data_IF_539662728084
#
_entry.id   IF_539662728084
#
_cell.length_a   1.000
_cell.length_b   1.000
_cell.length_c   1.000
_cell.angle_alpha   90.00
_cell.angle_beta   90.00
_cell.angle_gamma   90.00
#
_symmetry.space_group_name_H-M   'P 1'
#
loop_
_entity.id
_entity.type
_entity.pdbx_description
1 polymer ?
#
# COMPACT_ATOMS: atom_id res chain seq x y z
N UNK A 1 14.27 -8.60 7.55
CA UNK A 1 13.78 -7.31 7.67
C UNK A 1 12.73 -8.00 7.75
N UNK A 2 11.63 -9.25 8.07
CA UNK A 2 10.25 -9.74 8.72
C UNK A 2 10.04 -10.03 10.38
N UNK A 3 11.70 -9.75 10.81
CA UNK A 3 11.91 -9.63 12.55
C UNK A 3 11.01 -8.60 13.06
N UNK A 4 11.29 -7.29 11.99
CA UNK A 4 11.32 -6.49 12.95
C UNK A 4 9.48 -5.42 12.38
N UNK A 5 8.73 -5.23 13.13
CA UNK A 5 7.89 -4.75 13.26
C UNK A 5 7.44 -3.89 11.82
N UNK A 6 7.03 -3.86 10.66
CA UNK A 6 6.83 -2.65 9.93
C UNK A 6 6.55 -1.31 10.21
N UNK A 7 5.68 -1.33 10.90
CA UNK A 7 5.31 0.43 11.71
C UNK A 7 6.57 0.66 12.24
N UNK A 8 7.43 0.07 13.08
CA UNK A 8 8.79 0.50 13.73
C UNK A 8 9.82 0.80 12.22
N UNK A 9 10.09 -0.07 11.04
CA UNK A 9 10.36 0.14 10.09
C UNK A 9 10.41 1.45 9.23
N UNK A 10 9.07 1.96 9.28
CA UNK A 10 8.45 2.74 8.35
C UNK A 10 8.86 3.81 8.91
N UNK A 11 8.76 3.95 10.33
CA UNK A 11 8.70 4.99 11.54
C UNK A 11 10.30 5.45 11.08
N UNK A 12 11.48 4.54 11.25
CA UNK A 12 12.83 4.96 10.85
C UNK A 12 13.20 4.97 9.69
N UNK A 13 12.86 4.45 8.60
CA UNK A 13 13.26 5.19 7.54
C UNK A 13 12.61 6.44 7.02
N UNK A 14 11.13 6.67 7.49
CA UNK A 14 10.81 7.90 7.27
C UNK A 14 11.21 9.04 7.79
N UNK A 15 11.77 8.84 9.10
CA UNK A 15 12.41 10.12 9.52
C UNK A 15 14.21 10.00 8.90
N UNK A 16 14.94 8.83 9.06
CA UNK A 16 16.07 8.87 8.25
C UNK A 16 15.82 9.69 7.08
N UNK A 17 15.04 9.31 6.08
CA UNK A 17 14.83 10.06 4.77
C UNK A 17 14.25 11.79 4.58
N UNK A 18 14.10 11.91 5.63
CA UNK A 18 13.29 13.12 6.23
C UNK A 18 14.37 14.32 5.56
N UNK A 19 15.38 14.40 6.64
CA UNK A 19 16.36 15.55 6.04
C UNK A 19 17.05 15.48 4.46
N UNK A 20 17.42 14.43 3.58
CA UNK A 20 17.61 14.06 2.61
C UNK A 20 16.90 14.83 1.61
N UNK A 21 15.75 14.20 2.03
CA UNK A 21 14.72 14.53 0.64
C UNK A 21 13.69 16.08 0.93
N UNK A 22 14.74 16.86 1.93
CA UNK A 22 14.18 18.37 2.50
C UNK A 22 15.46 18.65 1.61
N UNK A 23 16.53 18.43 1.63
CA UNK A 23 17.28 19.08 0.83
C UNK A 23 16.99 19.46 -0.54
N UNK A 24 16.48 18.35 -1.10
CA UNK A 24 16.38 18.21 -2.44
C UNK A 24 15.31 19.48 -3.17
N UNK A 25 14.29 20.18 -2.19
CA UNK A 25 13.61 21.41 -2.53
C UNK A 25 14.31 22.42 -2.99
N UNK A 26 15.54 22.48 -2.53
CA UNK A 26 16.67 23.56 -3.02
C UNK A 26 17.37 23.32 -4.61
N UNK A 27 17.10 21.94 -4.76
CA UNK A 27 17.94 21.48 -6.41
C UNK A 27 16.81 21.66 -7.37
N UNK A 28 17.45 22.76 -8.62
CA UNK A 28 16.19 22.57 -9.57
C UNK A 28 15.51 21.74 -10.33
N UNK A 29 13.95 21.65 -10.54
CA UNK A 29 13.88 20.64 -11.02
C UNK A 29 13.10 19.80 -9.38
N UNK A 30 12.79 20.00 -8.47
CA UNK A 30 12.80 19.54 -7.25
C UNK A 30 11.82 20.43 -6.19
N UNK A 31 11.18 21.91 -7.19
CA UNK A 31 10.75 22.34 -6.08
C UNK A 31 9.18 21.56 -5.64
N UNK A 32 8.50 21.13 -6.41
CA UNK A 32 7.61 20.28 -5.93
C UNK A 32 7.58 19.48 -4.48
N UNK A 33 9.09 18.87 -4.18
CA UNK A 33 9.04 18.10 -2.74
C UNK A 33 8.60 19.50 -1.69
N UNK A 34 8.82 20.75 -2.12
CA UNK A 34 8.18 21.65 -0.77
C UNK A 34 6.94 21.99 -1.03
N UNK A 35 6.56 21.74 -2.29
CA UNK A 35 4.81 21.88 -1.97
C UNK A 35 4.19 20.65 -1.38
N UNK A 36 4.87 19.23 -1.59
CA UNK A 36 4.06 17.96 -1.27
C UNK A 36 4.93 17.69 0.30
N UNK A 37 5.39 18.29 0.63
CA UNK A 37 6.28 18.08 2.02
C UNK A 37 7.12 16.48 1.88
N UNK A 38 8.35 17.13 2.93
CA UNK A 38 9.18 15.98 2.80
C UNK A 38 8.70 15.03 3.71
N UNK A 39 7.61 14.94 4.49
CA UNK A 39 7.40 13.93 5.37
C UNK A 39 6.48 12.90 4.67
N UNK A 40 5.48 13.52 4.11
CA UNK A 40 4.55 12.91 2.59
C UNK A 40 5.52 11.87 2.03
N UNK A 41 6.56 12.84 1.47
CA UNK A 41 7.17 11.81 0.21
C UNK A 41 8.25 10.98 1.12
N UNK A 42 9.04 11.02 1.75
CA UNK A 42 9.58 10.34 2.52
C UNK A 42 8.49 8.40 3.10
N UNK A 43 7.30 8.77 3.69
CA UNK A 43 5.85 7.70 3.86
C UNK A 43 5.62 7.30 2.54
N UNK A 44 6.10 8.01 1.47
CA UNK A 44 5.58 6.91 0.08
C UNK A 44 6.84 6.62 -0.83
N UNK A 45 8.03 7.02 -0.74
CA UNK A 45 9.18 6.41 -0.88
C UNK A 45 9.49 4.94 0.26
N UNK A 46 8.86 5.00 1.59
CA UNK A 46 9.36 4.18 2.19
C UNK A 46 7.94 2.66 2.28
N UNK A 47 7.14 3.56 2.09
CA UNK A 47 5.59 2.32 1.98
C UNK A 47 6.65 1.37 0.25
N UNK A 48 6.57 2.55 -1.04
CA UNK A 48 7.44 1.87 -2.19
C UNK A 48 8.52 0.67 -1.74
N UNK A 49 8.99 0.95 -0.82
CA UNK A 49 10.62 0.28 -0.63
C UNK A 49 10.16 -0.78 0.37
N UNK A 50 9.02 -0.93 1.12
CA UNK A 50 8.87 -1.96 1.65
C UNK A 50 7.82 -2.66 1.39
N UNK A 51 6.72 -1.98 0.97
CA UNK A 51 5.36 -2.70 0.46
C UNK A 51 5.55 -4.00 -1.19
N UNK A 52 6.55 -3.37 -1.64
CA UNK A 52 6.87 -4.41 -2.81
C UNK A 52 7.26 -5.56 -2.48
N UNK A 53 8.10 -5.69 -1.53
CA UNK A 53 8.41 -7.35 -1.20
C UNK A 53 7.38 -8.08 -0.96
N UNK A 54 6.51 -7.99 -0.10
CA UNK A 54 5.15 -8.83 -0.16
C UNK A 54 4.58 -8.76 -1.13
N UNK A 55 4.70 -8.15 -1.99
CA UNK A 55 3.95 -8.05 -3.57
C UNK A 55 4.38 -9.61 -4.25
N UNK A 56 5.94 -8.64 -4.38
CA UNK A 56 6.75 -9.98 -5.10
C UNK A 56 6.83 -11.09 -4.39
N UNK A 57 6.84 -11.80 -3.12
CA UNK A 57 6.38 -13.10 -2.65
C UNK A 57 4.91 -13.61 -3.22
N UNK A 58 4.19 -12.74 -3.06
CA UNK A 58 2.32 -13.10 -3.73
C UNK A 58 2.55 -14.08 -4.86
N UNK A 59 3.51 -12.86 -5.69
CA UNK A 59 3.60 -13.16 -7.37
C UNK A 59 4.27 -14.01 -7.11
N UNK A 60 5.47 -14.79 -6.37
CA UNK A 60 6.66 -15.87 -6.97
C UNK A 60 5.90 -17.08 -6.44
N UNK A 61 4.95 -17.37 -5.06
CA UNK A 61 4.54 -17.96 -5.02
C UNK A 61 2.94 -18.78 -5.85
N UNK A 62 2.61 -17.74 -6.37
CA UNK A 62 1.24 -17.52 -7.72
C UNK A 62 1.68 -18.46 -8.62
N UNK A 63 2.72 -18.13 -9.21
CA UNK A 63 4.34 -18.55 -10.27
C UNK A 63 4.33 -19.98 -9.75
N UNK A 64 4.80 -20.40 -8.34
CA UNK A 64 5.57 -21.63 -8.84
C UNK A 64 4.43 -23.09 -8.48
N UNK A 65 3.18 -21.76 -7.95
CA UNK A 65 1.93 -22.93 -8.12
C UNK A 65 1.09 -23.08 -9.57
N UNK A 66 1.15 -22.56 -10.06
CA UNK A 66 0.53 -22.32 -11.58
C UNK A 66 1.50 -22.95 -13.26
N UNK A 67 3.41 -22.67 -12.61
CA UNK A 67 3.71 -23.79 -13.41
C UNK A 67 3.87 -25.13 -13.45
N UNK A 68 3.66 -26.20 -12.43
CA UNK A 68 2.73 -27.34 -12.42
C UNK A 68 1.49 -27.67 -12.70
N UNK A 69 0.86 -27.11 -13.45
CA UNK A 69 -0.58 -27.17 -13.71
C UNK A 69 -0.24 -27.65 -14.97
N UNK A 70 -1.20 -28.37 -15.17
CA UNK A 70 -1.30 -28.93 -16.76
C UNK A 70 -1.20 -28.44 -17.84
N UNK A 71 -1.72 -27.16 -18.06
CA UNK A 71 -1.80 -26.34 -19.54
C UNK A 71 -0.59 -25.80 -19.75
N UNK A 72 0.66 -25.25 -18.43
CA UNK A 72 2.01 -25.19 -18.96
C UNK A 72 2.57 -26.77 -19.10
N UNK A 73 2.48 -27.75 -18.71
CA UNK A 73 2.96 -28.74 -19.13
C UNK A 73 2.61 -28.99 -21.04
N UNK A 74 1.03 -29.12 -20.90
CA UNK A 74 1.31 -28.88 -22.50
C UNK A 74 1.89 -28.28 -23.60
N UNK A 75 1.51 -26.77 -22.89
CA UNK A 75 2.52 -26.00 -23.51
C UNK A 75 3.67 -26.05 -23.62
N UNK A 76 4.86 -26.37 -23.14
CA UNK A 76 5.95 -26.72 -22.88
C UNK A 76 6.19 -28.10 -23.85
N UNK A 77 5.44 -29.35 -23.85
CA UNK A 77 5.34 -30.37 -24.91
C UNK A 77 4.98 -29.51 -25.93
N UNK A 78 4.41 -29.06 -26.75
CA UNK A 78 4.51 -28.34 -27.79
C UNK A 78 5.57 -27.00 -28.25
N UNK A 79 6.38 -27.22 -27.19
CA UNK A 79 7.82 -26.44 -27.34
C UNK A 79 7.74 -24.70 -27.84
N UNK A 80 6.60 -24.29 -26.66
CA UNK A 80 6.42 -22.85 -26.67
C UNK A 80 7.55 -22.23 -25.74
N UNK A 81 8.10 -21.22 -26.16
CA UNK A 81 9.20 -20.77 -25.61
C UNK A 81 8.33 -20.32 -24.08
N UNK A 82 9.79 -20.29 -22.74
CA UNK A 82 9.51 -20.08 -21.58
C UNK A 82 9.24 -18.68 -21.23
N UNK A 83 9.64 -17.37 -21.94
CA UNK A 83 8.99 -16.10 -21.92
C UNK A 83 7.41 -15.74 -22.28
N UNK A 84 7.26 -16.99 -23.49
CA UNK A 84 6.03 -16.59 -23.80
C UNK A 84 5.33 -17.46 -22.59
N UNK A 85 5.50 -18.57 -22.03
CA UNK A 85 5.09 -19.19 -21.24
C UNK A 85 4.74 -18.07 -20.08
N UNK A 86 5.58 -17.27 -19.37
CA UNK A 86 5.77 -16.69 -18.44
C UNK A 86 4.53 -15.23 -18.81
N UNK A 87 4.74 -15.07 -19.95
CA UNK A 87 3.52 -13.31 -20.69
C UNK A 87 2.27 -14.15 -20.99
N UNK A 88 2.12 -15.26 -21.14
CA UNK A 88 0.74 -15.10 -21.97
C UNK A 88 -0.03 -16.30 -21.04
N UNK A 89 0.41 -17.21 -19.74
CA UNK A 89 0.16 -17.95 -19.37
C UNK A 89 0.27 -17.83 -17.88
N UNK A 90 1.00 -17.79 -17.30
CA UNK A 90 1.34 -17.12 -15.49
C UNK A 90 1.15 -16.16 -15.69
N UNK A 91 1.66 -14.73 -15.80
CA UNK A 91 1.20 -13.42 -15.27
C UNK A 91 -0.25 -13.04 -15.40
N UNK A 92 -0.62 -13.64 -17.04
CA UNK A 92 -1.93 -13.52 -17.09
C UNK A 92 -3.52 -14.23 -15.93
N UNK A 93 -2.79 -15.25 -15.55
CA UNK A 93 -3.43 -16.17 -14.42
C UNK A 93 -3.42 -15.57 -13.26
N UNK A 94 -2.06 -14.61 -12.63
CA UNK A 94 -1.43 -14.22 -11.68
C UNK A 94 -2.70 -12.50 -11.17
N UNK A 95 -2.86 -12.04 -12.51
CA UNK A 95 -3.49 -10.70 -12.51
C UNK A 95 -4.45 -10.56 -11.32
N UNK A 96 -5.45 -11.11 -11.50
CA UNK A 96 -6.73 -11.17 -10.42
C UNK A 96 -6.28 -11.14 -9.16
N UNK A 97 -5.67 -12.33 -8.73
CA UNK A 97 -4.75 -12.18 -7.58
C UNK A 97 -4.35 -10.61 -7.18
N UNK A 98 -3.30 -10.53 -8.23
CA UNK A 98 -2.42 -8.72 -8.16
C UNK A 98 -3.72 -8.05 -7.72
N UNK A 99 -4.88 -7.24 -8.38
CA UNK A 99 -5.66 -6.71 -8.43
C UNK A 99 -6.19 -7.16 -6.91
N UNK A 100 -6.53 -8.11 -6.55
CA UNK A 100 -7.18 -8.47 -5.32
C UNK A 100 -6.20 -7.69 -4.01
N UNK A 101 -4.77 -8.60 -4.30
CA UNK A 101 -4.16 -8.08 -3.27
C UNK A 101 -3.77 -6.57 -2.64
N UNK A 102 -3.80 -5.83 -4.31
CA UNK A 102 -3.66 -4.16 -4.39
C UNK A 102 -4.56 -3.22 -4.07
N UNK A 103 -5.51 -4.09 -3.94
CA UNK A 103 -7.04 -3.77 -3.35
C UNK A 103 -7.03 -3.57 -1.83
N UNK A 104 -6.51 -4.60 -1.34
CA UNK A 104 -6.51 -4.63 0.14
C UNK A 104 -5.51 -4.29 0.75
N UNK A 105 -4.43 -3.75 -0.04
CA UNK A 105 -2.95 -2.85 0.55
C UNK A 105 -3.53 -1.42 0.68
N UNK A 106 -4.35 -0.89 -0.01
CA UNK A 106 -5.05 0.62 0.20
C UNK A 106 -5.28 0.81 1.48
N UNK A 107 -6.45 0.12 1.96
CA UNK A 107 -6.52 0.47 3.47
C UNK A 107 -5.66 0.20 4.65
N UNK A 108 -4.66 -0.82 3.93
CA UNK A 108 -4.04 -0.66 5.23
C UNK A 108 -2.46 0.35 5.30
N UNK A 109 -2.61 1.01 3.86
CA UNK A 109 -1.57 2.05 3.75
C UNK A 109 -1.93 3.52 4.09
N UNK A 110 -3.76 3.39 3.70
CA UNK A 110 -3.97 4.75 4.52
C UNK A 110 -4.40 4.84 5.96
N UNK A 111 -4.85 3.23 6.55
CA UNK A 111 -4.56 3.47 7.89
C UNK A 111 -3.07 3.55 9.02
N UNK A 112 -2.06 3.08 8.11
CA UNK A 112 -0.72 3.17 8.64
C UNK A 112 -0.28 4.69 8.14
N UNK A 113 -0.63 5.52 6.99
CA UNK A 113 -0.10 7.26 7.25
C UNK A 113 -1.10 7.70 8.02
N UNK A 114 -2.45 7.68 8.21
CA UNK A 114 -3.31 8.44 9.35
C UNK A 114 -3.05 7.92 11.07
N UNK A 115 -2.61 6.74 10.82
CA UNK A 115 -2.16 6.62 12.55
C UNK A 115 -0.24 6.96 12.79
N UNK A 116 0.39 7.22 11.47
CA UNK A 116 2.05 7.73 11.75
C UNK A 116 1.26 9.46 11.67
N UNK A 117 0.34 10.01 11.25
CA UNK A 117 0.26 11.36 11.32
C UNK A 117 -0.38 11.66 12.61
N UNK A 118 -1.25 10.82 13.09
CA UNK A 118 -2.02 11.05 14.28
C UNK A 118 -1.00 11.01 15.71
N UNK A 119 0.49 10.18 15.75
CA UNK A 119 0.95 9.97 16.54
C UNK A 119 2.46 11.72 16.38
N UNK A 120 1.80 12.48 14.97
CA UNK A 120 2.74 13.65 14.56
C UNK A 120 4.08 13.20 13.92
N UNK A 121 4.16 12.19 13.28
CA UNK A 121 5.12 11.35 12.73
C UNK A 121 4.98 11.75 10.90
N UNK A 122 3.70 11.46 10.94
CA UNK A 122 3.06 11.73 9.54
C UNK A 122 3.02 12.87 9.05
N UNK A 123 2.37 13.29 8.01
CA UNK A 123 2.35 14.46 7.05
C UNK A 123 2.15 15.85 8.23
N UNK A 124 2.89 16.60 7.72
CA UNK A 124 2.95 18.01 8.60
C UNK A 124 2.39 19.16 8.03
N UNK A 125 2.22 20.02 8.84
CA UNK A 125 1.81 21.18 8.51
C UNK A 125 2.54 22.12 7.11
N UNK A 126 1.96 22.93 6.16
CA UNK A 126 0.31 23.20 5.91
C UNK A 126 -1.16 21.64 5.42
N UNK A 127 -0.23 20.80 5.31
CA UNK A 127 -0.63 19.96 4.67
C UNK A 127 -1.82 18.64 5.81
N UNK A 128 -3.59 19.03 5.73
CA UNK A 128 -3.82 18.48 6.66
C UNK A 128 -4.13 16.95 5.86
N UNK A 129 -3.75 15.72 7.05
CA UNK A 129 -4.39 14.38 6.86
C UNK A 129 -5.68 14.51 8.27
N UNK A 130 -6.20 13.09 7.66
CA UNK A 130 -7.54 12.63 8.56
C UNK A 130 -6.84 12.27 10.12
N UNK A 131 -5.42 11.99 9.77
CA UNK A 131 -4.92 11.16 11.02
C UNK A 131 -4.08 12.62 11.77
N UNK A 132 -3.68 13.58 11.28
CA UNK A 132 -3.78 14.79 11.98
C UNK A 132 -4.44 15.34 12.45
N UNK A 133 -5.97 16.07 11.17
CA UNK A 133 -7.02 16.56 12.37
C UNK A 133 -7.52 15.27 13.38
N UNK A 134 -7.22 14.15 13.40
CA UNK A 134 -7.44 13.55 14.64
C UNK A 134 -6.58 14.09 15.82
N UNK A 135 -5.55 13.74 15.54
CA UNK A 135 -4.46 14.43 16.77
C UNK A 135 -4.70 16.01 17.19
N UNK A 136 -4.72 16.91 16.53
CA UNK A 136 -4.87 17.91 16.70
C UNK A 136 -6.69 18.62 17.67
N UNK A 137 -7.27 17.28 17.06
CA UNK A 137 -8.53 17.26 17.79
C UNK A 137 -9.10 16.65 19.71
N UNK A 138 -7.71 15.87 19.90
CA UNK A 138 -7.73 15.48 21.20
C UNK A 138 -7.73 16.55 22.12
N UNK A 139 -6.64 17.24 22.05
CA UNK A 139 -7.24 18.72 23.18
C UNK A 139 -8.28 19.03 23.30
N UNK A 140 -9.12 19.58 22.11
CA UNK A 140 -10.74 19.77 23.01
C UNK A 140 -11.97 18.35 22.51
N UNK A 141 -11.42 17.53 22.91
CA UNK A 141 -12.16 16.52 22.76
C UNK A 141 -12.94 16.63 24.26
N UNK A 142 -12.79 16.78 25.19
CA UNK A 142 -13.84 17.18 26.08
C UNK A 142 -14.94 18.60 25.80
N UNK A 143 -14.79 19.10 25.35
CA UNK A 143 -15.42 20.18 24.56
C UNK A 143 -16.07 20.22 23.40
N UNK A 144 -15.45 19.60 22.47
CA UNK A 144 -16.01 19.27 21.22
C UNK A 144 -15.73 18.37 20.03
N UNK A 145 -16.00 16.87 20.91
CA UNK A 145 -16.09 15.68 20.65
C UNK A 145 -16.22 15.14 19.24
N UNK A 146 -16.49 16.14 17.95
CA UNK A 146 -17.20 16.12 16.89
C UNK A 146 -15.66 15.71 16.27
N UNK A 147 -15.05 17.33 16.48
CA UNK A 147 -13.45 17.40 15.86
C UNK A 147 -12.67 15.80 16.00
N UNK A 148 -12.64 15.04 16.55
CA UNK A 148 -12.22 13.69 17.14
C UNK A 148 -12.93 12.74 15.91
N UNK A 149 -14.58 12.70 16.41
CA UNK A 149 -15.25 11.43 15.96
C UNK A 149 -15.43 11.81 13.76
N UNK A 150 -15.48 13.04 13.77
CA UNK A 150 -15.40 13.18 12.02
C UNK A 150 -14.44 12.33 11.40
N UNK A 151 -12.95 12.67 11.67
CA UNK A 151 -11.98 12.10 11.14
C UNK A 151 -11.79 10.53 11.50
N UNK A 152 -11.99 10.30 12.68
CA UNK A 152 -11.84 8.91 12.97
C UNK A 152 -13.24 8.12 12.10
N UNK A 153 -14.56 8.89 12.08
CA UNK A 153 -15.62 7.75 11.29
C UNK A 153 -15.40 8.00 9.84
N UNK A 154 -14.36 8.95 8.98
CA UNK A 154 -14.17 8.81 7.22
C UNK A 154 -13.13 7.93 7.34
N UNK A 155 -11.88 7.56 8.30
CA UNK A 155 -10.94 6.76 8.27
C UNK A 155 -11.47 4.85 8.28
N UNK A 156 -12.84 5.38 9.40
CA UNK A 156 -13.13 4.05 9.31
C UNK A 156 -14.14 3.47 7.99
N UNK A 157 -14.82 4.36 7.58
CA UNK A 157 -15.95 3.91 6.07
C UNK A 157 -14.38 4.07 5.32
N UNK A 158 -13.60 4.34 4.94
CA UNK A 158 -12.84 4.32 4.29
C UNK A 158 -12.09 3.12 3.93
N UNK A 159 -11.51 2.64 4.94
CA UNK A 159 -11.11 1.13 5.10
C UNK A 159 -12.31 0.25 4.88
N UNK A 160 -13.47 0.24 5.47
CA UNK A 160 -14.73 -0.94 5.30
C UNK A 160 -14.83 -0.43 3.99
N UNK A 161 -15.26 0.60 3.56
CA UNK A 161 -15.55 0.54 2.16
C UNK A 161 -14.46 -0.08 1.09
N UNK A 162 -12.99 -0.13 1.25
CA UNK A 162 -11.80 -0.63 0.07
C UNK A 162 -11.64 -2.26 0.52
N UNK A 163 -12.29 -2.55 1.94
CA UNK A 163 -11.97 -3.84 2.76
C UNK A 163 -13.34 -4.55 1.60
N UNK A 164 -14.71 -4.10 1.57
CA UNK A 164 -15.70 -4.40 0.87
C UNK A 164 -15.26 -4.80 -0.79
N UNK A 165 -14.95 -3.65 -1.03
CA UNK A 165 -14.20 -3.61 -2.79
C UNK A 165 -13.37 -4.45 -2.88
N UNK A 166 -12.39 -4.95 -2.47
CA UNK A 166 -11.19 -6.20 -2.29
C UNK A 166 -11.75 -7.43 -2.16
N UNK A 167 -12.75 -8.08 -1.15
CA UNK A 167 -13.39 -8.99 -1.50
C UNK A 167 -14.03 -9.30 -2.21
N UNK A 168 -14.97 -8.19 -2.70
CA UNK A 168 -15.86 -8.53 -4.12
C UNK A 168 -15.12 -8.37 -5.02
N UNK A 169 -13.76 -8.22 -5.31
CA UNK A 169 -12.74 -8.75 -6.43
C UNK A 169 -12.89 -9.93 -6.10
N UNK A 170 -12.25 -10.08 -4.86
CA UNK A 170 -12.05 -11.64 -5.07
C UNK A 170 -12.67 -12.93 -5.15
N UNK A 171 -13.77 -12.71 -5.04
CA UNK A 171 -15.11 -13.17 -5.14
C UNK A 171 -15.05 -12.98 -6.69
N UNK A 172 -15.21 -12.51 -7.43
CA UNK A 172 -15.41 -12.27 -9.18
C UNK A 172 -14.23 -12.61 -9.80
N UNK A 173 -13.00 -12.67 -9.38
CA UNK A 173 -11.66 -13.38 -9.73
C UNK A 173 -11.57 -14.69 -9.55
N UNK A 174 -12.62 -15.37 -8.22
CA UNK A 174 -12.09 -16.76 -7.91
C UNK A 174 -12.60 -17.76 -8.61
N UNK A 175 -12.09 -18.56 -9.62
CA UNK A 175 -12.76 -19.46 -10.78
C UNK A 175 -13.24 -20.59 -10.14
N UNK A 176 -13.17 -20.48 -9.16
CA UNK A 176 -14.16 -21.92 -7.94
C UNK A 176 -15.75 -21.38 -7.70
N UNK A 177 -15.90 -20.10 -7.40
CA UNK A 177 -17.38 -19.47 -7.88
C UNK A 177 -17.94 -19.13 -9.05
N UNK A 178 -17.61 -19.61 -10.14
CA UNK A 178 -18.44 -19.81 -11.07
C UNK A 178 -18.53 -21.17 -11.68
N UNK A 179 -18.71 -22.19 -10.89
CA UNK A 179 -19.10 -23.70 -10.95
C UNK A 179 -20.61 -23.60 -10.46
#
# INVERSE_FOLDING_TARGET
IYTIPDILLIVLLSFALKAPLGNLKDVPGFGWVGVVGENMISIFVVFALLYWVGMARMVRSQILMLKESEYVTAARALGVSNGKIIKKHLLTNCIGTLIVTTTLQIPSSIFTESFLSFLGMGVAVPLPSLGSLASDAINGMNTYPYLLFIPALLISLIILSFNLLGDGLRDAFDPKLKN
#
